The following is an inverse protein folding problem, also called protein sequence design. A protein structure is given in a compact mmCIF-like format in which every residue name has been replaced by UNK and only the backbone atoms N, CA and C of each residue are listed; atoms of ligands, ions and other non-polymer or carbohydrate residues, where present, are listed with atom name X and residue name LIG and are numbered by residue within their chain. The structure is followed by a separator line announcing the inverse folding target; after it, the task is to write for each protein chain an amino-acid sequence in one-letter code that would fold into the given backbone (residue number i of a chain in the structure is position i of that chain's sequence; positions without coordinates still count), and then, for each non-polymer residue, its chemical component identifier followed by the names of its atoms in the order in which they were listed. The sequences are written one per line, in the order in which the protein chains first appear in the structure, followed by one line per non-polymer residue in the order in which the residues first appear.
data_IF_210360577195
#
_entry.id   IF_210360577195
#
_cell.length_a   1.000
_cell.length_b   1.000
_cell.length_c   1.000
_cell.angle_alpha   90.00
_cell.angle_beta   90.00
_cell.angle_gamma   90.00
#
_symmetry.space_group_name_H-M   'P 1'
#
loop_
_entity.id
_entity.type
_entity.pdbx_description
1 polymer ?
#
# COMPACT_ATOMS: atom_id res chain seq x y z
N UNK A 1 -8.40 -14.53 -7.40
CA UNK A 1 -7.63 -15.37 -8.09
C UNK A 1 -6.86 -15.02 -9.05
N UNK A 2 -5.32 -15.35 -9.60
CA UNK A 2 -4.92 -14.86 -10.82
C UNK A 2 -5.64 -15.23 -12.13
N UNK A 3 -5.71 -14.48 -13.11
CA UNK A 3 -6.50 -14.53 -14.36
C UNK A 3 -5.31 -15.62 -14.81
N UNK A 4 -6.48 -16.62 -15.95
CA UNK A 4 -5.75 -17.85 -16.36
C UNK A 4 -4.73 -17.47 -17.68
N UNK A 5 -4.65 -16.30 -17.73
CA UNK A 5 -3.37 -15.83 -18.90
C UNK A 5 -1.91 -16.03 -18.23
N UNK A 6 -2.42 -15.63 -16.70
CA UNK A 6 -1.02 -15.79 -16.22
C UNK A 6 -0.17 -17.32 -16.50
N UNK A 7 -0.60 -18.12 -16.33
CA UNK A 7 -0.77 -19.25 -16.49
C UNK A 7 0.53 -19.65 -17.62
N UNK A 8 0.02 -19.01 -18.81
CA UNK A 8 0.36 -18.91 -19.95
C UNK A 8 1.86 -18.49 -20.14
N UNK A 9 2.72 -17.94 -19.40
CA UNK A 9 3.70 -17.26 -19.76
C UNK A 9 4.58 -17.63 -18.42
N UNK A 10 4.35 -18.51 -17.68
CA UNK A 10 4.90 -18.68 -16.45
C UNK A 10 5.83 -19.43 -16.56
N UNK A 11 7.21 -18.63 -16.45
CA UNK A 11 8.51 -19.44 -16.45
C UNK A 11 8.78 -18.36 -17.90
N UNK A 12 8.06 -18.08 -18.21
CA UNK A 12 8.98 -16.59 -19.61
C UNK A 12 9.89 -15.57 -18.79
N UNK A 13 10.38 -14.62 -19.73
CA UNK A 13 10.81 -13.79 -19.62
C UNK A 13 10.69 -12.32 -20.23
N UNK A 14 11.06 -11.19 -19.29
CA UNK A 14 10.42 -10.01 -20.05
C UNK A 14 11.30 -8.51 -19.57
N UNK A 15 11.66 -7.94 -20.26
CA UNK A 15 12.29 -6.70 -19.94
C UNK A 15 11.89 -5.41 -19.89
N UNK A 16 11.74 -4.87 -18.64
CA UNK A 16 10.96 -3.56 -18.69
C UNK A 16 11.96 -2.44 -18.14
N UNK A 17 11.81 -1.18 -18.45
CA UNK A 17 12.94 -0.28 -17.42
C UNK A 17 13.86 -0.85 -17.57
N UNK A 18 14.36 -1.91 -18.30
CA UNK A 18 16.07 -2.48 -17.99
C UNK A 18 16.12 -3.51 -16.79
N UNK A 19 15.04 -3.93 -16.57
CA UNK A 19 15.10 -4.58 -15.32
C UNK A 19 14.16 -6.22 -16.30
N UNK A 20 15.37 -7.39 -15.93
CA UNK A 20 14.87 -8.62 -16.11
C UNK A 20 13.96 -9.44 -15.61
N UNK A 21 12.88 -9.10 -15.89
CA UNK A 21 11.67 -10.33 -15.16
C UNK A 21 11.74 -11.92 -15.78
N UNK A 22 11.70 -12.62 -14.65
CA UNK A 22 11.25 -13.82 -14.76
C UNK A 22 10.04 -14.19 -14.66
N UNK A 23 8.80 -14.16 -15.42
CA UNK A 23 7.56 -14.28 -15.40
C UNK A 23 6.17 -15.46 -14.08
N UNK A 24 5.60 -15.11 -14.18
CA UNK A 24 5.03 -13.57 -13.51
C UNK A 24 5.98 -13.05 -12.36
N UNK A 25 5.48 -11.91 -12.38
CA UNK A 25 5.91 -10.88 -11.11
C UNK A 25 5.58 -11.39 -9.90
N UNK A 26 6.60 -12.07 -9.14
CA UNK A 26 6.17 -12.84 -8.12
C UNK A 26 6.99 -12.38 -6.72
N UNK A 27 6.26 -13.16 -5.42
CA UNK A 27 6.91 -12.95 -4.07
C UNK A 27 6.41 -14.21 -3.07
N UNK A 28 7.31 -15.01 -2.46
CA UNK A 28 7.29 -15.95 -1.77
C UNK A 28 7.81 -15.44 -0.55
N UNK A 29 7.03 -16.35 0.55
CA UNK A 29 7.45 -16.21 2.00
C UNK A 29 7.91 -15.37 2.41
N UNK A 30 7.08 -14.09 2.29
CA UNK A 30 7.02 -12.35 2.75
C UNK A 30 6.40 -12.41 3.92
N UNK A 31 6.54 -12.13 4.87
CA UNK A 31 5.84 -12.17 5.95
C UNK A 31 5.08 -10.62 5.86
N UNK A 32 4.28 -10.51 6.39
CA UNK A 32 3.11 -8.92 6.27
C UNK A 32 2.70 -8.78 7.15
N UNK A 33 2.29 -7.33 8.00
CA UNK A 33 1.29 -6.83 8.42
C UNK A 33 0.20 -5.98 7.61
N UNK A 34 -0.82 -6.07 8.61
CA UNK A 34 -1.91 -5.14 7.67
C UNK A 34 -2.63 -4.54 9.38
N UNK A 35 -3.15 -3.73 9.24
CA UNK A 35 -4.07 -2.41 9.93
C UNK A 35 -5.00 -1.80 9.20
N UNK A 36 -6.37 -1.24 10.13
CA UNK A 36 -7.53 -0.48 9.32
C UNK A 36 -7.66 0.33 10.62
N UNK A 37 -7.40 1.14 10.14
CA UNK A 37 -8.04 2.63 11.11
C UNK A 37 -9.13 3.28 10.96
N UNK A 38 -10.00 3.88 11.03
CA UNK A 38 -10.98 4.55 10.42
C UNK A 38 -11.12 6.10 10.92
N UNK A 39 -11.10 6.49 9.53
CA UNK A 39 -11.02 8.04 9.22
C UNK A 39 -12.50 9.18 9.25
N UNK A 40 -12.55 10.50 9.45
CA UNK A 40 -13.32 11.12 8.80
C UNK A 40 -13.58 10.97 7.22
N UNK A 41 -14.64 10.24 6.99
CA UNK A 41 -15.02 9.78 5.43
C UNK A 41 -14.65 11.45 4.47
N UNK A 42 -15.18 12.63 4.70
CA UNK A 42 -15.35 13.70 3.37
C UNK A 42 -13.63 14.24 3.98
N UNK A 43 -12.86 14.36 5.01
CA UNK A 43 -11.06 14.58 5.08
C UNK A 43 -10.54 13.39 4.05
N UNK A 44 -10.90 12.13 4.33
CA UNK A 44 -10.49 11.70 3.55
C UNK A 44 -10.38 11.59 2.11
N UNK A 45 -11.50 12.11 1.60
CA UNK A 45 -12.06 12.36 0.40
C UNK A 45 -10.99 13.05 -0.72
N UNK A 46 -11.00 14.29 0.95
CA UNK A 46 -9.78 15.59 0.46
C UNK A 46 -8.23 14.60 -0.37
N UNK A 47 -8.33 14.32 -0.01
CA UNK A 47 -7.12 13.01 -0.06
C UNK A 47 -6.92 12.84 -1.23
N UNK A 48 -8.31 12.06 -1.90
CA UNK A 48 -7.85 11.88 -3.02
C UNK A 48 -8.54 12.55 -4.48
N UNK A 49 -7.00 12.41 -5.62
CA UNK A 49 -7.52 12.98 -6.36
C UNK A 49 -8.72 12.85 -7.81
N UNK A 50 -8.58 14.14 -8.35
CA UNK A 50 -9.51 13.75 -9.29
C UNK A 50 -11.31 13.72 -9.00
N UNK A 51 -12.01 13.67 -9.93
CA UNK A 51 -13.61 12.86 -9.83
C UNK A 51 -13.96 11.26 -9.88
N UNK A 52 -12.73 10.66 -10.01
CA UNK A 52 -13.40 9.16 -10.46
C UNK A 52 -12.91 8.20 -9.08
N UNK A 53 -12.44 8.49 -7.99
CA UNK A 53 -11.81 7.81 -6.91
C UNK A 53 -12.61 8.49 -5.52
N UNK A 54 -13.56 7.66 -4.74
CA UNK A 54 -14.34 8.12 -4.22
C UNK A 54 -13.29 7.05 -2.60
N UNK A 55 -13.86 7.60 -1.59
CA UNK A 55 -13.19 7.08 -0.35
C UNK A 55 -14.07 6.33 -0.18
N UNK A 56 -14.33 4.79 0.26
CA UNK A 56 -15.20 3.82 0.47
C UNK A 56 -15.43 4.07 1.68
N UNK A 57 -16.79 4.36 2.34
CA UNK A 57 -17.94 4.33 3.54
C UNK A 57 -17.90 3.36 4.33
N UNK A 58 -17.55 3.10 5.01
CA UNK A 58 -17.75 1.95 6.19
C UNK A 58 -18.94 2.24 7.15
N UNK A 59 -19.44 1.01 7.88
CA UNK A 59 -21.21 0.93 8.27
C UNK A 59 -21.45 2.26 8.87
N UNK A 60 -20.33 2.53 9.89
CA UNK A 60 -20.56 3.40 10.71
C UNK A 60 -20.30 4.68 9.90
N UNK A 61 -20.05 4.89 8.69
CA UNK A 61 -20.42 6.70 7.50
C UNK A 61 -18.66 6.94 7.71
N UNK A 62 -17.42 6.36 8.81
CA UNK A 62 -16.66 6.58 8.27
C UNK A 62 -15.45 6.04 7.14
N UNK A 63 -14.68 7.01 6.44
CA UNK A 63 -13.71 6.00 6.02
C UNK A 63 -12.45 4.82 6.21
N UNK A 64 -11.72 4.31 5.48
CA UNK A 64 -10.85 3.33 6.43
C UNK A 64 -9.11 4.01 5.45
N UNK A 65 -8.52 4.18 6.34
CA UNK A 65 -7.09 3.84 6.45
C UNK A 65 -5.99 2.70 6.50
N UNK A 66 -5.89 2.38 5.37
CA UNK A 66 -5.09 0.93 5.23
C UNK A 66 -3.69 0.95 5.20
N UNK A 67 -2.99 0.25 6.29
CA UNK A 67 -1.15 0.49 6.58
C UNK A 67 -1.28 -1.48 5.98
N UNK A 68 -0.24 -1.67 5.29
CA UNK A 68 0.45 -2.50 4.87
C UNK A 68 1.71 -2.53 5.39
N UNK A 69 2.72 -3.70 5.55
CA UNK A 69 3.85 -3.16 5.40
C UNK A 69 4.61 -5.23 5.02
N UNK A 70 5.21 -5.22 4.21
CA UNK A 70 5.77 -6.45 3.60
C UNK A 70 7.03 -6.45 3.92
N UNK A 71 7.60 -7.32 4.62
CA UNK A 71 9.19 -7.96 4.06
C UNK A 71 9.65 -8.79 3.05
N UNK A 72 9.69 -8.50 1.56
CA UNK A 72 9.68 -9.11 0.89
C UNK A 72 11.15 -10.26 0.52
N UNK A 73 10.91 -11.43 1.07
CA UNK A 73 11.95 -12.22 1.09
C UNK A 73 12.62 -12.61 -0.04
N UNK A 74 12.02 -13.22 -1.29
CA UNK A 74 12.24 -13.68 -2.33
C UNK A 74 11.22 -13.20 -3.85
N UNK A 75 12.04 -12.13 -4.07
CA UNK A 75 11.12 -12.29 -5.66
C UNK A 75 12.81 -11.49 -6.66
N UNK A 76 12.04 -11.61 -7.90
CA UNK A 76 13.08 -11.21 -8.92
C UNK A 76 13.84 -9.92 -9.47
N UNK A 77 13.33 -8.99 -7.67
CA UNK A 77 14.32 -7.56 -7.82
C UNK A 77 15.32 -7.76 -6.54
N UNK A 78 15.35 -8.59 -6.02
CA UNK A 78 15.90 -9.06 -4.59
C UNK A 78 15.14 -8.65 -3.60
N UNK A 79 15.50 -8.60 -2.64
CA UNK A 79 14.71 -8.14 -1.14
C UNK A 79 14.72 -6.70 -0.94
N UNK A 80 13.49 -6.89 -0.58
CA UNK A 80 13.11 -5.13 0.12
C UNK A 80 11.68 -5.06 0.92
N UNK A 81 11.43 -4.13 1.81
CA UNK A 81 10.62 -3.78 2.95
C UNK A 81 9.74 -2.66 1.95
N UNK A 82 8.79 -2.95 2.05
CA UNK A 82 7.73 -2.39 1.32
C UNK A 82 5.95 -1.57 2.32
N UNK A 83 5.95 -0.71 2.80
CA UNK A 83 4.68 0.22 2.72
C UNK A 83 3.85 0.50 2.14
N UNK A 84 2.89 0.34 2.52
CA UNK A 84 1.17 0.65 1.55
C UNK A 84 0.36 1.76 2.85
N UNK A 85 0.42 3.00 2.60
CA UNK A 85 -0.65 3.38 3.31
C UNK A 85 -1.76 4.32 2.19
N UNK A 86 -2.60 3.10 2.19
CA UNK A 86 -3.62 3.84 1.62
C UNK A 86 -4.97 4.12 2.42
N UNK A 87 -6.06 4.81 1.22
CA UNK A 87 -7.31 4.95 1.48
C UNK A 87 -8.08 3.89 0.44
N UNK A 88 -8.76 3.31 1.47
CA UNK A 88 -9.75 2.14 1.00
C UNK A 88 -10.79 3.00 0.21
N UNK A 89 -11.04 2.59 -1.42
CA UNK A 89 -11.92 3.39 -2.48
C UNK A 89 -12.84 2.78 -2.64
N UNK A 90 -13.55 3.19 -3.47
CA UNK A 90 -14.55 2.50 -5.03
C UNK A 90 -13.99 3.89 -6.09
N UNK A 91 -14.41 3.08 -7.32
CA UNK A 91 -14.17 3.83 -8.34
C UNK A 91 -15.54 4.41 -9.35
N UNK A 92 -15.86 5.16 -9.58
CA UNK A 92 -17.01 5.88 -10.88
C UNK A 92 -16.89 7.13 -10.38
N UNK A 93 -18.12 7.15 -11.14
CA UNK A 93 -18.67 8.95 -11.65
C UNK A 93 -19.11 9.69 -10.52
N UNK A 94 -19.79 8.15 -9.49
CA UNK A 94 -20.27 8.74 -8.14
C UNK A 94 -19.50 7.67 -6.84
N UNK A 95 -19.39 8.57 -5.63
CA UNK A 95 -19.31 7.83 -4.77
C UNK A 95 -20.47 6.60 -4.31
N UNK A 96 -19.82 5.14 -4.23
CA UNK A 96 -20.89 3.78 -3.95
C UNK A 96 -21.55 4.02 -2.68
N UNK A 97 -22.58 3.55 -3.60
CA UNK A 97 -23.24 3.16 -2.06
C UNK A 97 -22.90 2.92 -0.94
N UNK A 98 -23.18 3.60 0.61
CA UNK A 98 -23.20 2.66 1.96
C UNK A 98 -22.87 0.91 2.22
N UNK A 99 -23.93 0.32 1.49
CA UNK A 99 -24.13 -0.73 1.72
C UNK A 99 -23.47 -1.94 0.25
N UNK A 100 -23.67 -1.31 -0.22
CA UNK A 100 -24.03 -1.81 -1.73
C UNK A 100 -21.47 -2.36 -2.30
N UNK A 101 -21.19 -0.91 -1.44
CA UNK A 101 -19.74 -1.21 -2.12
C UNK A 101 -19.06 -2.14 -1.32
N UNK A 102 -19.26 -2.81 0.22
CA UNK A 102 -18.74 -3.81 0.81
C UNK A 102 -19.17 -5.21 0.37
N UNK A 103 -20.74 -5.34 0.06
CA UNK A 103 -21.59 -6.50 -0.70
C UNK A 103 -20.95 -6.58 -2.13
N UNK A 104 -20.67 -5.69 -2.86
CA UNK A 104 -20.51 -5.58 -4.37
C UNK A 104 -18.81 -5.21 -4.77
N UNK A 105 -18.20 -5.65 -4.18
CA UNK A 105 -16.51 -5.02 -4.23
C UNK A 105 -16.21 -4.95 -5.86
N UNK A 106 -16.62 -6.00 -6.53
CA UNK A 106 -16.12 -6.19 -8.02
C UNK A 106 -17.24 -4.95 -8.73
N UNK A 107 -17.95 -4.43 -8.58
CA UNK A 107 -18.97 -3.64 -9.14
C UNK A 107 -19.02 -2.72 -8.90
N UNK A 108 -17.99 -1.85 -7.83
CA UNK A 108 -17.58 -0.29 -7.70
C UNK A 108 -16.25 -0.08 -8.08
N UNK A 109 -15.77 -1.18 -8.69
CA UNK A 109 -14.20 -0.92 -8.73
C UNK A 109 -13.40 -1.22 -7.70
N UNK A 110 -13.38 -1.42 -6.42
CA UNK A 110 -13.46 -1.39 -4.98
C UNK A 110 -11.97 -1.86 -4.52
N UNK A 111 -10.77 -0.93 -4.28
CA UNK A 111 -9.56 -1.14 -4.06
C UNK A 111 -8.97 -0.44 -3.10
N UNK A 112 -8.00 0.14 -3.28
CA UNK A 112 -6.79 1.05 -2.08
C UNK A 112 -6.10 2.18 -2.57
N UNK A 113 -6.65 3.43 -2.57
CA UNK A 113 -5.93 4.68 -3.48
C UNK A 113 -4.29 4.68 -2.75
N UNK A 114 -3.22 4.35 -3.03
CA UNK A 114 -1.75 4.44 -2.73
C UNK A 114 -1.27 6.31 -2.41
N UNK A 115 -1.48 6.73 -0.93
CA UNK A 115 -1.14 7.83 -0.71
C UNK A 115 0.90 8.13 -0.59
N UNK A 116 0.80 6.57 0.12
CA UNK A 116 2.68 6.53 -0.14
C UNK A 116 2.74 5.17 0.02
N UNK A 117 4.07 4.84 -0.42
CA UNK A 117 4.73 3.58 -0.87
C UNK A 117 5.99 3.85 -0.56
N UNK A 118 6.70 3.83 0.62
CA UNK A 118 8.44 3.91 1.05
C UNK A 118 8.52 2.64 0.48
N UNK A 119 9.85 2.41 0.32
CA UNK A 119 10.59 0.61 -0.18
C UNK A 119 11.83 0.91 0.02
N UNK A 120 12.58 -0.07 0.73
CA UNK A 120 14.14 -0.22 1.00
C UNK A 120 15.27 -0.06 -0.38
N UNK A 121 14.62 -0.47 -1.57
CA UNK A 121 15.80 -0.56 -2.62
C UNK A 121 15.59 0.40 -3.61
N UNK A 122 16.62 0.63 -4.27
CA UNK A 122 16.14 1.39 -5.29
C UNK A 122 14.98 1.03 -7.11
N UNK A 123 16.01 0.10 -6.99
CA UNK A 123 15.38 -1.15 -8.01
C UNK A 123 13.78 -1.34 -7.54
N UNK A 124 13.39 -1.41 -6.58
CA UNK A 124 11.87 -1.40 -6.23
C UNK A 124 11.53 -0.66 -7.18
N UNK A 125 11.87 0.90 -6.53
CA UNK A 125 11.13 2.08 -6.78
C UNK A 125 11.46 2.30 -8.61
N UNK A 126 12.00 2.20 -8.95
CA UNK A 126 12.55 2.03 -10.48
C UNK A 126 11.49 1.49 -10.94
N UNK A 127 10.93 0.10 -10.86
CA UNK A 127 9.95 -0.97 -11.75
C UNK A 127 8.78 -0.45 -10.88
N UNK A 128 8.61 -0.64 -9.47
CA UNK A 128 7.20 -0.35 -9.07
C UNK A 128 6.11 1.42 -9.83
N UNK A 129 7.27 2.19 -9.80
CA UNK A 129 6.92 3.75 -10.09
C UNK A 129 6.60 3.79 -12.19
N UNK A 130 7.74 3.59 -12.39
CA UNK A 130 7.72 3.50 -14.25
C UNK A 130 6.85 2.53 -14.40
N UNK A 131 6.66 1.30 -13.96
CA UNK A 131 5.79 0.47 -15.02
C UNK A 131 4.29 0.45 -14.27
N UNK A 132 4.30 0.42 -13.16
CA UNK A 132 2.39 0.50 -12.45
C UNK A 132 2.16 2.03 -12.00
N UNK A 133 2.92 2.84 -11.74
CA UNK A 133 2.69 3.91 -11.34
C UNK A 133 2.39 3.96 -9.84
N UNK A 134 3.34 3.89 -9.27
CA UNK A 134 3.34 3.40 -7.62
C UNK A 134 3.97 4.59 -7.34
N UNK A 135 3.55 5.19 -6.30
CA UNK A 135 4.35 6.54 -5.75
C UNK A 135 5.40 5.76 -4.65
N UNK A 136 6.26 5.19 -5.62
CA UNK A 136 7.26 4.51 -4.39
C UNK A 136 8.58 5.43 -4.09
N UNK A 137 9.15 5.74 -3.53
CA UNK A 137 10.04 6.11 -2.82
C UNK A 137 11.18 5.47 -2.09
N UNK A 138 12.58 5.64 -2.16
CA UNK A 138 13.47 5.11 -1.19
C UNK A 138 13.50 5.72 0.42
N UNK A 139 13.46 4.80 1.13
CA UNK A 139 13.47 4.85 2.66
C UNK A 139 14.31 3.50 3.48
N UNK A 140 14.61 5.13 4.63
CA UNK A 140 14.91 4.01 5.77
C UNK A 140 13.64 2.87 6.62
N UNK A 141 13.47 2.12 6.30
CA UNK A 141 12.80 1.45 7.11
C UNK A 141 13.20 -0.11 7.27
N UNK A 142 12.84 -0.52 8.83
CA UNK A 142 12.51 -1.80 9.45
C UNK A 142 11.04 -3.06 9.42
N UNK A 143 11.28 -4.12 9.25
CA UNK A 143 10.17 -4.72 9.63
C UNK A 143 10.41 -5.51 11.03
N UNK A 144 10.14 -5.44 12.47
CA UNK A 144 10.57 -6.18 13.57
C UNK A 144 9.66 -6.64 14.08
N UNK A 145 9.46 -8.00 14.08
CA UNK A 145 8.76 -9.17 14.37
C UNK A 145 9.18 -9.35 15.73
N UNK A 146 8.13 -9.92 16.71
CA UNK A 146 8.65 -10.34 18.86
C UNK A 146 7.39 -11.07 18.25
N UNK A 147 7.36 -12.38 19.76
CA UNK A 147 6.36 -12.83 19.92
C UNK A 147 5.02 -11.90 20.21
N UNK A 148 5.21 -10.82 20.90
CA UNK A 148 4.04 -9.75 21.54
C UNK A 148 3.49 -9.19 20.48
N UNK A 149 4.09 -8.78 19.23
CA UNK A 149 3.81 -7.59 18.33
C UNK A 149 4.49 -7.73 17.01
N UNK A 150 4.44 -6.71 16.32
CA UNK A 150 5.34 -6.74 14.94
C UNK A 150 4.58 -4.91 15.08
N UNK A 151 6.04 -4.78 14.12
CA UNK A 151 6.39 -3.06 13.93
C UNK A 151 7.19 -2.50 13.02
N UNK A 152 6.75 -1.54 12.76
CA UNK A 152 7.57 -0.88 11.38
C UNK A 152 7.95 0.31 11.46
N UNK A 153 9.13 1.07 11.42
CA UNK A 153 9.26 2.69 11.10
C UNK A 153 9.48 2.99 9.85
N UNK A 154 9.63 4.03 9.59
CA UNK A 154 9.79 4.70 8.32
C UNK A 154 10.13 5.94 8.36
N UNK A 155 11.64 6.07 7.96
CA UNK A 155 12.31 7.59 8.11
C UNK A 155 12.50 8.13 6.51
N UNK A 156 12.42 9.20 6.61
CA UNK A 156 12.99 9.59 5.09
C UNK A 156 13.74 11.45 5.78
N UNK A 157 14.28 11.64 4.74
CA UNK A 157 15.22 13.19 4.67
C UNK A 157 15.76 13.39 6.30
N UNK A 158 16.19 12.28 7.59
CA UNK A 158 16.42 12.66 8.78
C UNK A 158 15.28 12.68 9.06
N UNK A 159 14.26 12.82 9.23
CA UNK A 159 13.11 12.74 10.05
C UNK A 159 12.32 11.56 10.27
N UNK A 160 11.79 11.33 11.18
CA UNK A 160 10.85 10.53 11.28
C UNK A 160 9.91 10.98 10.76
N UNK A 161 8.97 9.41 10.10
CA UNK A 161 7.48 9.68 9.30
C UNK A 161 6.63 9.27 9.34
N UNK A 162 6.59 7.86 9.73
CA UNK A 162 5.62 7.00 10.52
C UNK A 162 6.08 5.32 11.01
N UNK A 163 5.19 5.04 11.54
CA UNK A 163 5.45 4.12 12.28
C UNK A 163 3.89 2.86 12.88
N UNK A 164 3.73 2.19 12.35
CA UNK A 164 2.98 1.13 12.86
C UNK A 164 3.29 -0.09 13.99
N UNK A 165 2.43 0.14 15.00
CA UNK A 165 2.91 -1.23 15.88
C UNK A 165 1.14 -1.38 16.30
N UNK A 166 1.57 -3.48 16.12
CA UNK A 166 0.50 -4.33 16.00
C UNK A 166 0.26 -5.61 17.19
N UNK A 167 -0.25 -5.81 18.14
CA UNK A 167 -0.65 -6.97 18.71
C UNK A 167 -0.48 -7.80 17.76
N UNK A 168 0.46 -9.36 18.12
CA UNK A 168 0.24 -10.06 16.84
C UNK A 168 -0.76 -11.32 16.84
N UNK A 169 -1.90 -11.23 15.86
CA UNK A 169 -2.87 -12.24 16.45
C UNK A 169 -2.17 -14.07 16.92
N UNK A 170 -2.98 -14.00 17.92
CA UNK A 170 -3.13 -16.01 18.66
C UNK A 170 -2.27 -16.61 17.72
N UNK A 171 -3.13 -16.63 16.55
CA UNK A 171 -2.56 -17.77 15.61
C UNK A 171 -2.86 -17.59 14.22
N UNK A 172 -2.20 -17.49 13.12
CA UNK A 172 -2.65 -17.66 11.81
C UNK A 172 -2.87 -18.89 11.04
N UNK A 173 -4.06 -18.76 11.70
CA UNK A 173 -4.71 -20.48 10.87
C UNK A 173 -5.69 -19.83 9.62
N UNK A 174 -5.83 -18.62 9.52
CA UNK A 174 -6.99 -18.77 8.43
C UNK A 174 -6.42 -18.84 6.92
N UNK A 175 -6.93 -19.56 6.50
CA UNK A 175 -6.20 -19.40 5.28
C UNK A 175 -7.02 -18.52 3.86
N UNK A 176 -6.32 -17.50 3.56
CA UNK A 176 -6.56 -16.64 2.73
C UNK A 176 -6.35 -16.49 1.06
N UNK A 177 -7.53 -16.18 0.17
CA UNK A 177 -7.25 -15.84 -0.83
C UNK A 177 -7.40 -14.76 -1.34
N UNK A 178 -6.79 -13.72 -1.59
CA UNK A 178 -7.00 -12.01 -2.07
C UNK A 178 -7.06 -11.93 -3.08
N UNK A 179 -7.59 -11.22 -4.01
CA UNK A 179 -7.17 -9.87 -5.11
C UNK A 179 -7.36 -8.79 -4.46
N UNK A 180 -6.75 -7.67 -5.05
CA UNK A 180 -7.07 -6.35 -4.20
C UNK A 180 -6.45 -5.30 -5.96
N UNK A 181 -7.09 -4.31 -5.68
CA UNK A 181 -6.77 -3.52 -7.09
C UNK A 181 -6.07 -2.30 -5.85
N UNK A 182 -4.88 -1.88 -6.46
CA UNK A 182 -4.15 -0.91 -6.26
C UNK A 182 -4.43 0.45 -7.28
N UNK A 183 -4.54 1.87 -6.61
CA UNK A 183 -4.91 2.61 -7.51
C UNK A 183 -3.82 4.03 -7.21
N UNK A 184 -3.49 4.37 -8.27
CA UNK A 184 -1.87 5.11 -7.84
C UNK A 184 -2.10 6.35 -9.30
N UNK A 185 -1.39 7.88 -9.25
CA UNK A 185 -1.62 8.58 -10.23
C UNK A 185 -0.06 8.51 -10.16
N UNK A 186 0.31 8.45 -11.19
CA UNK A 186 0.93 9.08 -11.91
C UNK A 186 1.64 9.52 -13.34
N UNK A 187 2.04 10.76 -13.34
CA UNK A 187 2.07 11.47 -14.70
C UNK A 187 0.53 12.42 -14.73
N UNK A 188 -0.14 12.65 -13.89
CA UNK A 188 -1.86 12.60 -14.04
C UNK A 188 -2.36 11.46 -14.56
N UNK A 189 -2.21 10.27 -14.98
CA UNK A 189 -2.72 9.23 -14.93
C UNK A 189 -3.41 8.55 -13.94
N UNK A 190 -5.00 7.93 -14.18
CA UNK A 190 -4.83 7.24 -13.17
C UNK A 190 -4.33 5.68 -13.73
N UNK A 191 -3.88 5.08 -12.39
CA UNK A 191 -3.08 3.31 -12.66
C UNK A 191 -3.94 2.94 -12.23
N UNK A 192 -4.22 1.33 -12.56
CA UNK A 192 -4.96 0.31 -11.73
C UNK A 192 -4.18 -1.08 -11.55
N UNK A 193 -4.08 -1.13 -10.94
CA UNK A 193 -2.57 -2.37 -10.56
C UNK A 193 -3.56 -3.75 -10.06
N UNK A 194 -2.95 -4.64 -10.38
CA UNK A 194 -4.17 -6.35 -9.68
C UNK A 194 -3.17 -6.80 -8.90
N UNK A 195 -3.39 -7.42 -7.62
CA UNK A 195 -2.22 -7.97 -7.12
C UNK A 195 -2.96 -9.00 -6.53
N UNK A 196 -3.00 -10.07 -6.38
CA UNK A 196 -3.03 -11.35 -5.62
C UNK A 196 -1.86 -11.94 -4.64
N UNK A 197 -2.99 -12.36 -3.83
CA UNK A 197 -2.24 -13.17 -2.95
C UNK A 197 -2.50 -14.26 -1.85
N UNK A 198 -1.80 -15.40 -1.75
CA UNK A 198 -2.09 -16.80 -0.53
C UNK A 198 -1.73 -16.61 0.23
N UNK A 199 -2.25 -16.97 1.70
CA UNK A 199 -1.23 -16.64 3.11
C UNK A 199 -1.92 -17.30 3.89
N UNK A 200 -1.70 -18.13 5.13
CA UNK A 200 -2.43 -18.29 6.45
C UNK A 200 -2.26 -16.62 7.14
N UNK A 201 -3.53 -16.22 7.44
CA UNK A 201 -3.44 -15.06 8.17
C UNK A 201 -3.81 -15.50 9.82
N UNK A 202 -3.16 -14.45 10.77
CA UNK A 202 -4.42 -14.19 12.13
C UNK A 202 -4.99 -12.66 12.14
N UNK A 203 -6.10 -13.13 12.63
CA UNK A 203 -6.85 -11.71 12.34
C UNK A 203 -7.20 -11.53 13.83
N UNK A 204 -7.27 -10.15 14.39
CA UNK A 204 -8.10 -9.68 15.53
C UNK A 204 -8.57 -8.57 14.74
N UNK A 205 -9.92 -8.68 14.81
CA UNK A 205 -11.30 -7.31 14.77
C UNK A 205 -11.82 -6.76 15.82
N UNK A 206 -12.07 -5.16 15.30
CA UNK A 206 -13.24 -4.75 16.42
C UNK A 206 -12.25 -4.40 17.83
N UNK A 207 -13.07 -4.92 19.01
CA UNK A 207 -12.21 -4.37 19.84
C UNK A 207 -10.98 -4.90 20.66
N UNK A 208 -11.14 -6.50 20.22
CA UNK A 208 -9.72 -7.21 19.85
C UNK A 208 -8.24 -7.03 19.22
N UNK A 209 -9.06 -5.81 17.95
CA UNK A 209 -7.71 -5.03 17.21
C UNK A 209 -6.91 -4.63 18.08
N UNK A 210 -5.63 -4.68 18.22
CA UNK A 210 -4.51 -3.39 19.14
C UNK A 210 -3.40 -3.47 18.18
N UNK A 211 -3.32 -1.86 18.39
CA UNK A 211 -1.99 -1.16 17.37
C UNK A 211 -2.33 0.66 17.74
N UNK A 212 -0.89 0.66 17.20
CA UNK A 212 -0.70 2.22 17.96
C UNK A 212 -0.03 2.77 16.24
N UNK A 213 -0.93 3.78 16.36
CA UNK A 213 -0.33 4.88 14.63
C UNK A 213 0.64 6.08 15.22
N UNK A 214 1.55 6.46 14.83
CA UNK A 214 2.39 7.40 14.92
C UNK A 214 2.64 7.98 13.78
N UNK A 215 2.64 9.48 13.36
CA UNK A 215 2.69 10.24 12.23
C UNK A 215 3.42 11.26 12.44
N UNK A 216 4.40 11.64 12.02
CA UNK A 216 5.20 12.41 11.45
C UNK A 216 4.96 13.53 10.68
N UNK A 217 5.56 14.99 10.90
CA UNK A 217 5.40 16.24 10.38
C UNK A 217 5.95 16.11 8.65
N UNK A 218 6.54 14.84 7.93
CA UNK A 218 7.45 14.86 7.14
C UNK A 218 6.43 14.90 5.50
N UNK A 219 6.07 15.84 4.89
CA UNK A 219 5.12 15.97 4.09
C UNK A 219 4.55 14.77 3.12
N UNK A 220 4.99 13.80 3.29
CA UNK A 220 4.69 12.88 2.81
C UNK A 220 3.18 12.12 3.30
N UNK A 221 3.39 12.04 4.80
CA UNK A 221 2.07 11.75 5.75
C UNK A 221 1.86 13.03 6.36
N UNK A 222 2.26 14.49 6.62
CA UNK A 222 1.71 15.14 7.79
C UNK A 222 0.14 14.82 7.31
N UNK A 223 -0.38 15.24 6.19
CA UNK A 223 -1.78 15.20 5.83
C UNK A 223 -2.57 14.50 6.73
N UNK A 224 -2.16 13.52 6.80
CA UNK A 224 -2.95 12.28 7.55
C UNK A 224 -3.10 12.62 9.37
N UNK A 225 -2.83 13.53 9.81
CA UNK A 225 -2.83 14.59 10.81
C UNK A 225 -4.28 14.72 10.83
N UNK A 226 -4.21 15.62 9.88
CA UNK A 226 -5.61 16.27 9.83
C UNK A 226 -7.17 15.37 9.74
N UNK A 227 -6.95 14.22 9.55
CA UNK A 227 -7.95 13.10 8.73
C UNK A 227 -8.80 12.82 9.56
N UNK A 228 -8.86 12.95 10.90
CA UNK A 228 -9.48 12.60 11.87
C UNK A 228 -9.87 11.05 12.37
N UNK A 229 -8.51 10.23 12.59
CA UNK A 229 -8.02 9.53 13.05
C UNK A 229 -8.45 8.67 14.24
N UNK A 230 -8.99 7.58 14.36
CA UNK A 230 -9.77 6.96 15.39
C UNK A 230 -7.82 6.22 15.96
N UNK A 231 -7.65 6.00 17.26
CA UNK A 231 -6.54 5.76 18.20
C UNK A 231 -6.37 4.12 17.77
N UNK A 232 -7.78 3.57 17.98
CA UNK A 232 -7.66 2.36 18.23
C UNK A 232 -8.24 1.69 16.52
N UNK A 233 -7.51 0.52 15.72
CA UNK A 233 -7.86 0.00 14.64
C UNK A 233 -9.30 -0.42 14.50
N UNK A 234 -9.18 -0.84 13.46
CA UNK A 234 -10.61 -1.52 13.42
C UNK A 234 -10.38 -3.31 12.94
N UNK A 235 -9.06 -3.62 12.49
CA UNK A 235 -9.04 -4.95 12.35
C UNK A 235 -7.36 -4.52 12.85
N UNK A 236 -6.46 -6.12 13.12
CA UNK A 236 -4.71 -6.10 12.33
C UNK A 236 -4.98 -7.38 12.11
N UNK A 237 -3.68 -7.59 11.45
CA UNK A 237 -3.89 -9.08 10.31
C UNK A 237 -2.26 -9.18 10.66
N UNK A 238 -1.89 -10.53 10.82
CA UNK A 238 -0.69 -10.43 10.28
C UNK A 238 -0.14 -11.87 9.35
N UNK A 239 0.49 -12.08 8.71
CA UNK A 239 1.06 -13.22 7.95
C UNK A 239 2.30 -13.64 8.39
N UNK A 240 2.55 -15.13 8.51
CA UNK A 240 3.94 -14.80 8.80
C UNK A 240 4.58 -15.37 7.25
N UNK A 241 3.54 -15.67 6.63
CA UNK A 241 4.18 -16.16 5.02
C UNK A 241 3.36 -15.83 3.91
N UNK A 242 3.52 -14.69 3.29
CA UNK A 242 2.82 -14.72 1.74
C UNK A 242 3.16 -15.13 0.54
N UNK A 243 2.03 -15.35 -0.41
CA UNK A 243 2.84 -15.51 -1.84
C UNK A 243 2.47 -14.42 -2.55
N UNK A 244 2.59 -14.12 -3.09
CA UNK A 244 2.17 -12.48 -3.96
C UNK A 244 2.22 -12.90 -5.50
N UNK A 245 1.14 -12.75 -6.29
CA UNK A 245 1.79 -11.65 -7.67
C UNK A 245 1.23 -10.44 -8.12
N UNK A 246 1.77 -9.77 -8.50
CA UNK A 246 1.44 -8.49 -9.10
C UNK A 246 1.11 -8.99 -10.34
N UNK A 247 0.15 -8.30 -11.23
CA UNK A 247 -0.22 -8.60 -12.21
C UNK A 247 0.49 -7.98 -13.35
N UNK A 248 1.06 -8.35 -14.44
CA UNK A 248 1.99 -7.91 -15.62
C UNK A 248 0.95 -6.46 -16.29
N UNK A 249 -0.19 -7.26 -16.41
CA UNK A 249 -1.12 -6.38 -17.11
C UNK A 249 -1.95 -5.54 -15.95
N UNK A 250 -1.95 -3.77 -16.12
CA UNK A 250 -2.84 -3.13 -15.13
C UNK A 250 -3.55 -2.29 -16.60
N UNK A 251 -4.73 -1.30 -16.27
CA UNK A 251 -4.98 -0.49 -16.36
C UNK A 251 -4.56 1.21 -16.52
N UNK A 252 -4.57 1.96 -17.06
CA UNK A 252 -3.87 3.42 -17.32
C UNK A 252 -4.70 4.15 -18.19
N UNK A 253 -5.42 5.19 -18.01
CA UNK A 253 -6.06 6.58 -18.13
C UNK A 253 -5.68 7.93 -17.78
N UNK A 254 -6.52 8.91 -18.02
CA UNK A 254 -6.57 10.45 -17.66
C UNK A 254 -6.96 10.55 -16.81
N UNK A 255 -6.62 11.16 -15.59
CA UNK A 255 -7.01 11.67 -14.44
C UNK A 255 -7.60 13.23 -14.87
N UNK A 256 -9.37 13.12 -14.47
CA UNK A 256 -10.54 14.50 -14.83
C UNK A 256 -10.49 15.06 -13.74
N UNK A 257 -10.86 16.71 -13.62
CA UNK A 257 -10.94 17.73 -12.72
C UNK A 257 -11.94 18.41 -13.33
N UNK A 258 -13.27 19.22 -12.56
CA UNK A 258 -13.95 20.43 -13.50
C UNK A 258 -12.87 21.47 -13.84
N UNK A 259 -12.65 21.67 -13.16
CA UNK A 259 -11.08 22.68 -13.71
C UNK A 259 -9.57 22.53 -13.80
N UNK A 260 -9.04 23.47 -14.44
CA UNK A 260 -8.08 22.74 -15.23
C UNK A 260 -7.08 22.89 -14.10
N UNK A 261 -6.22 21.61 -14.23
CA UNK A 261 -4.80 21.48 -12.95
C UNK A 261 -4.03 22.44 -13.22
N UNK A 262 -3.18 23.47 -11.85
CA UNK A 262 -2.23 24.18 -11.38
C UNK A 262 -0.93 23.23 -11.74
N UNK A 263 -0.78 22.46 -11.41
CA UNK A 263 0.54 21.58 -11.19
C UNK A 263 0.49 20.10 -11.45
N UNK A 264 1.98 20.01 -11.97
CA UNK A 264 1.60 18.52 -12.80
C UNK A 264 2.28 17.85 -11.89
N UNK A 265 1.43 16.45 -11.34
CA UNK A 265 2.19 15.66 -10.61
C UNK A 265 3.68 15.43 -10.94
N UNK A 266 4.09 14.37 -9.89
CA UNK A 266 5.90 13.88 -10.79
C UNK A 266 5.29 13.04 -11.85
N UNK A 267 6.73 13.21 -13.16
CA UNK A 267 6.68 12.48 -14.01
C UNK A 267 7.98 11.50 -14.20
N UNK A 268 8.00 11.43 -15.39
CA UNK A 268 9.41 10.52 -15.62
C UNK A 268 10.95 10.96 -15.40
N UNK A 269 10.79 12.51 -14.84
CA UNK A 269 12.23 12.29 -14.41
C UNK A 269 12.58 11.98 -12.92
N UNK A 270 11.08 11.56 -12.33
CA UNK A 270 11.69 11.18 -11.06
C UNK A 270 11.69 9.49 -11.01
N UNK A 271 11.96 8.63 -12.51
CA UNK A 271 12.02 7.23 -12.54
C UNK A 271 13.19 7.39 -13.28
N UNK A 272 13.64 8.02 -14.93
CA UNK A 272 14.81 7.49 -15.46
C UNK A 272 16.13 7.74 -15.14
N UNK A 273 16.02 8.82 -14.16
CA UNK A 273 17.57 8.66 -13.52
C UNK A 273 18.13 7.60 -12.53
N UNK A 274 16.88 6.93 -11.91
CA UNK A 274 17.54 5.51 -10.85
C UNK A 274 18.08 4.43 -11.63
N UNK A 275 18.60 3.99 -10.75
CA UNK A 275 19.89 2.45 -10.73
C UNK A 275 18.77 1.57 -11.04
N UNK A 276 19.73 0.80 -10.77
CA UNK A 276 19.01 -1.35 -10.39
C UNK A 276 19.53 -1.22 -9.17
N UNK A 277 19.92 -0.65 -8.05
CA UNK A 277 20.48 -0.84 -6.66
C UNK A 277 19.63 -1.98 -6.07
N UNK A 278 19.89 -3.05 -5.33
CA UNK A 278 19.20 -3.78 -4.63
C UNK A 278 19.62 -3.29 -2.67
N UNK A 279 20.77 -2.29 -2.85
CA UNK A 279 21.15 -1.80 -1.88
C UNK A 279 20.45 -1.22 -1.25
N UNK A 280 19.96 -1.58 0.61
CA UNK A 280 18.85 -0.65 1.44
C UNK A 280 20.19 0.25 2.00
N UNK A 281 18.97 1.28 2.57
CA UNK A 281 19.64 2.48 3.37
C UNK A 281 19.79 2.09 4.48
N UNK A 282 20.47 2.49 5.47
CA UNK A 282 20.39 2.03 6.89
C UNK A 282 19.03 1.91 7.48
N UNK A 283 18.90 0.94 8.58
CA UNK A 283 17.38 1.12 9.21
C UNK A 283 17.14 2.81 10.31
N UNK A 284 16.08 2.57 10.65
CA UNK A 284 15.48 3.56 11.53
C UNK A 284 16.32 3.93 12.31
N UNK A 285 16.79 5.17 13.05
CA UNK A 285 17.73 5.41 14.35
C UNK A 285 16.85 6.52 14.80
N UNK A 286 16.03 7.19 14.63
CA UNK A 286 15.11 7.85 15.60
C UNK A 286 13.97 6.92 16.78
N UNK A 287 14.25 7.15 17.87
CA UNK A 287 13.72 6.56 19.01
C UNK A 287 12.93 7.24 19.50
N UNK A 288 12.85 8.60 19.64
CA UNK A 288 11.79 9.20 20.91
C UNK A 288 10.33 9.62 19.71
N UNK A 289 9.95 8.59 18.91
CA UNK A 289 8.71 8.62 17.91
C UNK A 289 7.45 8.56 18.75
N UNK A 290 7.24 8.46 20.44
CA UNK A 290 6.03 8.57 20.89
C UNK A 290 5.26 9.87 21.12
N UNK A 291 6.10 11.00 20.89
CA UNK A 291 5.65 11.95 20.76
C UNK A 291 4.87 12.42 19.24
N UNK A 292 4.73 11.51 18.31
CA UNK A 292 3.79 11.59 17.23
C UNK A 292 3.21 10.36 17.19
N UNK A 293 2.59 10.20 18.10
CA UNK A 293 1.33 9.24 18.76
C UNK A 293 -0.09 9.84 18.04
N UNK A 294 -1.00 9.24 17.62
CA UNK A 294 -2.33 9.41 17.24
C UNK A 294 -3.68 9.28 18.17
#
# INVERSE_FOLDING_TARGET
MPPKRIKRYAGRYALVDGIPYQMPVRSSRSPALMAGFSCDWQKANELLPGNEIHALKLPNGRAALLITVIDYLDTSIGKYIEYSIAIACTRGARPAPRIANALFLGHYGTGQYILDLPVSSEISVKGGKGIWGMPKHQANLDFLESPEGVSSQYEKDGQFVFRIEIEKPRSPSIKLKVGATNYCRFRNMLMASYIYFETRAGINLFGKAKGNLYIGDHPNVAALRGIDLSPDPFFTTFMPATNGILDDHFQCWFMTYPDPPKEMPEGLESVYPLGYSEDWLPPPSITDYEKFRI
#
